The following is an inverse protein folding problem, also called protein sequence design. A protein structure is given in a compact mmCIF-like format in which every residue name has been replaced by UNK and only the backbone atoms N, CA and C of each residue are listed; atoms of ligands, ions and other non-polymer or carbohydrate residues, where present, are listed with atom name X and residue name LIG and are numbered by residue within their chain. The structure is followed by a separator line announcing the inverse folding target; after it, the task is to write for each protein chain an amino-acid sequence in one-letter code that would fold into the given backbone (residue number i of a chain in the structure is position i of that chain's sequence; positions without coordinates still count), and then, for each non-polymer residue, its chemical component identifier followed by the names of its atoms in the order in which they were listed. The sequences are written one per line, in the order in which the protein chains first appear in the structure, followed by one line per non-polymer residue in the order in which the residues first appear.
data_IF_604561072647
#
_entry.id   IF_604561072647
#
_cell.length_a   1.000
_cell.length_b   1.000
_cell.length_c   1.000
_cell.angle_alpha   90.00
_cell.angle_beta   90.00
_cell.angle_gamma   90.00
#
_symmetry.space_group_name_H-M   'P 1'
#
loop_
_entity.id
_entity.type
_entity.pdbx_description
1 polymer ?
#
# COMPACT_ATOMS: atom_id res chain seq x y z
N UNK A 1 -3.10 -6.32 -14.53
CA UNK A 1 -2.54 -6.42 -16.16
C UNK A 1 -1.27 -6.69 -15.53
N UNK A 2 -0.27 -7.91 -15.94
CA UNK A 2 1.19 -7.54 -15.98
C UNK A 2 2.18 -6.70 -15.99
N UNK A 3 2.76 -6.06 -15.33
CA UNK A 3 3.39 -4.76 -15.65
C UNK A 3 5.24 -5.66 -15.20
N UNK A 4 6.16 -4.70 -15.18
CA UNK A 4 8.02 -4.89 -15.04
C UNK A 4 7.99 -3.82 -14.48
N UNK A 5 8.89 -4.03 -13.19
CA UNK A 5 9.77 -2.78 -12.33
C UNK A 5 10.96 -2.90 -13.00
N UNK A 6 11.98 -1.57 -13.52
CA UNK A 6 13.33 -1.79 -14.01
C UNK A 6 14.14 -0.76 -13.34
N UNK A 7 14.71 -1.33 -12.29
CA UNK A 7 15.62 -0.58 -11.25
C UNK A 7 16.91 -0.15 -12.02
N UNK A 8 17.59 0.68 -11.80
CA UNK A 8 18.87 0.56 -11.91
C UNK A 8 19.44 -0.39 -11.21
N UNK A 9 20.51 -1.17 -12.09
CA UNK A 9 21.55 -2.10 -11.66
C UNK A 9 21.22 -3.40 -11.71
N UNK A 10 19.63 -3.52 -11.68
CA UNK A 10 18.94 -4.54 -11.38
C UNK A 10 17.86 -5.21 -12.75
N UNK A 11 17.84 -6.33 -13.36
CA UNK A 11 17.10 -7.28 -14.22
C UNK A 11 15.45 -6.69 -14.34
N UNK A 12 14.93 -6.07 -15.36
CA UNK A 12 13.65 -5.97 -14.47
C UNK A 12 12.86 -7.32 -14.07
N UNK A 13 11.87 -6.87 -13.29
CA UNK A 13 11.22 -7.88 -12.11
C UNK A 13 10.13 -7.63 -12.96
N UNK A 14 9.31 -8.77 -14.06
CA UNK A 14 7.85 -8.86 -13.98
C UNK A 14 6.79 -9.12 -12.90
N UNK A 15 6.01 -8.47 -12.88
CA UNK A 15 4.72 -8.71 -11.61
C UNK A 15 3.54 -8.40 -12.03
N UNK A 16 2.74 -9.51 -11.36
CA UNK A 16 1.13 -9.52 -11.34
C UNK A 16 0.75 -9.23 -10.23
N UNK A 17 -0.32 -7.86 -9.96
CA UNK A 17 -0.35 -7.94 -8.54
C UNK A 17 -1.68 -9.01 -8.99
N UNK A 18 -1.95 -9.31 -7.21
CA UNK A 18 -2.97 -10.69 -7.24
C UNK A 18 -3.97 -10.31 -6.77
N UNK A 19 -4.33 -8.81 -6.47
CA UNK A 19 -5.56 -8.34 -6.14
C UNK A 19 -6.25 -8.31 -7.21
N UNK A 20 -5.70 -7.70 -8.41
CA UNK A 20 -6.35 -7.63 -9.75
C UNK A 20 -6.35 -8.55 -10.84
N UNK A 21 -5.37 -9.77 -9.85
CA UNK A 21 -5.41 -11.02 -10.99
C UNK A 21 -6.79 -12.12 -11.09
N UNK A 22 -6.88 -12.78 -12.04
CA UNK A 22 -7.89 -14.03 -12.25
C UNK A 22 -7.18 -14.68 -12.16
N UNK A 23 -7.46 -16.06 -11.54
CA UNK A 23 -6.85 -17.87 -11.86
C UNK A 23 -6.45 -17.89 -13.76
N UNK A 24 -7.17 -17.58 -14.83
CA UNK A 24 -6.05 -17.43 -15.99
C UNK A 24 -5.31 -16.50 -15.90
N UNK A 25 -5.52 -15.42 -15.59
CA UNK A 25 -4.50 -14.28 -15.72
C UNK A 25 -3.10 -14.64 -14.93
N UNK A 26 -3.34 -15.25 -14.28
CA UNK A 26 -2.42 -15.84 -13.39
C UNK A 26 -1.45 -17.18 -13.83
N UNK A 27 -2.33 -17.73 -14.43
CA UNK A 27 -1.98 -18.96 -14.97
C UNK A 27 -0.67 -18.91 -16.26
N UNK A 28 -1.45 -17.63 -17.22
CA UNK A 28 -0.90 -17.25 -17.89
C UNK A 28 0.29 -16.39 -17.51
N UNK A 29 0.22 -15.78 -16.42
CA UNK A 29 1.54 -15.09 -16.28
C UNK A 29 2.38 -15.84 -15.75
N UNK A 30 2.70 -16.75 -14.95
CA UNK A 30 3.35 -17.79 -14.31
C UNK A 30 3.82 -18.84 -15.15
N UNK A 31 3.35 -18.82 -16.52
CA UNK A 31 3.32 -20.51 -17.76
C UNK A 31 2.89 -21.75 -17.10
N UNK A 32 2.20 -21.49 -16.15
CA UNK A 32 1.18 -22.77 -15.77
C UNK A 32 2.28 -23.64 -14.40
N UNK A 33 3.56 -22.90 -14.01
CA UNK A 33 4.31 -23.78 -13.00
C UNK A 33 4.16 -22.93 -11.89
N UNK A 34 4.94 -23.60 -10.48
CA UNK A 34 4.81 -22.75 -9.41
C UNK A 34 5.85 -21.16 -9.45
N UNK A 35 4.87 -20.49 -9.16
CA UNK A 35 5.30 -19.20 -8.88
C UNK A 35 5.68 -18.43 -7.60
N UNK A 36 6.94 -17.48 -7.23
CA UNK A 36 7.48 -17.24 -6.13
C UNK A 36 6.32 -16.25 -5.98
N UNK A 37 6.16 -15.62 -4.79
CA UNK A 37 5.14 -14.49 -4.40
C UNK A 37 5.77 -13.43 -3.56
N UNK A 38 5.92 -12.08 -3.27
CA UNK A 38 5.90 -10.85 -3.11
C UNK A 38 4.76 -10.45 -2.43
N UNK A 39 5.29 -10.00 -0.73
CA UNK A 39 4.41 -9.85 0.05
C UNK A 39 5.05 -8.31 0.93
N UNK A 40 4.32 -7.45 1.45
CA UNK A 40 4.59 -6.56 2.28
C UNK A 40 5.40 -7.38 3.44
N UNK A 41 6.61 -6.28 4.42
CA UNK A 41 7.20 -7.50 5.71
C UNK A 41 5.63 -7.37 6.73
N UNK A 42 4.96 -6.00 7.11
CA UNK A 42 3.85 -6.09 7.99
C UNK A 42 2.90 -7.38 7.46
N UNK A 43 3.02 -8.09 6.18
CA UNK A 43 1.83 -9.11 5.90
C UNK A 43 2.60 -10.16 6.24
N UNK A 44 4.33 -10.45 6.05
CA UNK A 44 4.59 -11.48 6.41
C UNK A 44 5.17 -11.57 8.05
N UNK A 45 4.88 -10.32 8.84
CA UNK A 45 5.09 -10.53 9.80
C UNK A 45 3.45 -11.15 10.63
N UNK A 46 2.51 -11.09 10.20
CA UNK A 46 1.19 -11.30 10.64
C UNK A 46 1.08 -13.09 10.01
N UNK A 47 2.09 -13.51 9.14
CA UNK A 47 1.44 -14.33 8.66
C UNK A 47 2.70 -15.62 9.07
N UNK A 48 3.89 -15.17 10.21
CA UNK A 48 4.96 -15.57 11.24
C UNK A 48 5.73 -15.90 10.20
N UNK A 49 6.18 -15.22 9.00
CA UNK A 49 7.40 -15.63 8.15
C UNK A 49 8.62 -14.44 8.48
N UNK A 50 8.51 -13.80 9.63
CA UNK A 50 9.75 -13.09 9.62
C UNK A 50 10.85 -13.62 10.69
N UNK A 51 10.43 -15.16 11.37
CA UNK A 51 11.72 -15.44 11.93
C UNK A 51 12.68 -16.31 10.98
N UNK A 52 12.38 -16.38 9.94
CA UNK A 52 13.34 -17.00 8.68
C UNK A 52 14.18 -15.65 8.14
N UNK A 53 15.35 -15.88 8.14
CA UNK A 53 16.24 -15.27 7.99
C UNK A 53 16.14 -14.02 6.62
N UNK A 54 15.54 -14.71 5.24
CA UNK A 54 15.33 -13.97 4.22
C UNK A 54 14.24 -13.20 4.50
N UNK A 55 13.41 -12.79 5.67
CA UNK A 55 12.30 -12.11 6.14
C UNK A 55 12.64 -11.09 7.35
N UNK A 56 14.37 -11.49 7.78
CA UNK A 56 14.52 -11.05 8.93
C UNK A 56 14.59 -9.25 9.16
N UNK A 57 14.53 -8.11 8.01
CA UNK A 57 14.66 -7.03 7.88
C UNK A 57 13.54 -6.50 7.69
N UNK A 58 13.36 -5.60 8.76
CA UNK A 58 11.79 -4.79 8.58
C UNK A 58 11.56 -4.11 7.78
N UNK A 59 12.44 -3.59 7.15
CA UNK A 59 12.80 -2.42 6.15
C UNK A 59 12.13 -2.77 4.43
N UNK A 60 12.62 -4.45 4.32
CA UNK A 60 12.34 -4.59 2.92
C UNK A 60 10.98 -5.49 2.96
N UNK A 61 10.69 -6.20 1.61
CA UNK A 61 9.32 -7.08 1.62
C UNK A 61 10.05 -8.39 1.72
N UNK A 62 8.93 -9.05 1.41
CA UNK A 62 9.26 -10.81 1.81
C UNK A 62 9.18 -11.74 0.57
N UNK A 63 9.85 -12.06 0.11
CA UNK A 63 9.58 -13.04 -1.21
C UNK A 63 9.11 -14.82 -0.70
N UNK A 64 7.54 -15.28 -0.82
CA UNK A 64 7.96 -16.50 -0.80
C UNK A 64 8.26 -17.60 -1.54
N UNK A 65 8.49 -18.50 -1.34
CA UNK A 65 9.29 -19.11 -2.73
C UNK A 65 7.94 -20.52 -3.41
N UNK A 66 8.37 -20.58 -4.21
CA UNK A 66 7.06 -21.16 -4.99
C UNK A 66 6.77 -22.37 -4.28
N UNK A 67 5.99 -23.34 -4.36
CA UNK A 67 5.04 -24.26 -3.54
C UNK A 67 4.17 -24.97 -4.25
N UNK A 68 3.55 -25.97 -4.37
CA UNK A 68 2.86 -27.13 -4.99
C UNK A 68 1.09 -26.68 -4.37
N UNK A 69 0.83 -26.14 -3.57
CA UNK A 69 0.01 -26.00 -2.62
C UNK A 69 -0.25 -24.13 -2.94
N UNK A 70 0.98 -23.24 -3.55
CA UNK A 70 0.40 -21.99 -3.25
C UNK A 70 -0.11 -21.84 -4.78
N UNK A 71 -1.16 -22.12 -4.88
CA UNK A 71 -2.24 -21.37 -6.15
C UNK A 71 -2.88 -20.45 -5.99
N UNK A 72 -3.82 -19.91 -6.97
CA UNK A 72 -4.49 -18.40 -6.64
C UNK A 72 -5.04 -18.46 -5.88
N UNK A 73 -6.12 -19.37 -5.08
CA UNK A 73 -6.34 -19.04 -3.92
C UNK A 73 -5.78 -19.11 -2.63
N UNK A 74 -4.98 -19.95 -2.74
CA UNK A 74 -3.58 -19.30 -1.50
C UNK A 74 -3.07 -17.76 -1.63
N UNK A 75 -2.70 -17.62 -2.76
CA UNK A 75 -2.10 -16.47 -3.42
C UNK A 75 -2.93 -15.16 -2.60
N UNK A 76 -4.04 -15.33 -3.41
CA UNK A 76 -5.38 -14.24 -2.50
C UNK A 76 -5.33 -14.00 -0.66
N UNK A 77 -5.69 -15.26 -0.25
CA UNK A 77 -5.74 -15.59 1.21
C UNK A 77 -4.20 -14.97 1.89
N UNK A 78 -2.94 -15.27 1.37
CA UNK A 78 -1.97 -14.64 1.65
C UNK A 78 -1.82 -13.20 1.26
N UNK A 79 -2.30 -12.61 0.71
CA UNK A 79 -2.22 -11.18 0.24
C UNK A 79 -3.44 -10.20 1.10
N UNK A 80 -4.57 -10.90 1.12
CA UNK A 80 -6.11 -10.30 2.10
C UNK A 80 -5.91 -10.79 3.28
N UNK A 81 -5.82 -9.85 4.71
CA UNK A 81 -6.26 -10.19 5.57
C UNK A 81 -8.02 -10.32 6.00
N UNK A 82 -8.64 -10.09 5.06
CA UNK A 82 -10.26 -10.92 5.79
C UNK A 82 -10.14 -11.98 5.44
N UNK A 83 -9.55 -12.97 4.91
CA UNK A 83 -9.51 -14.58 4.94
C UNK A 83 -8.77 -14.83 5.93
N UNK A 84 -7.88 -14.25 7.11
CA UNK A 84 -6.86 -14.86 8.48
C UNK A 84 -7.66 -15.50 9.33
N UNK A 85 -9.22 -15.08 9.16
CA UNK A 85 -10.14 -15.90 10.51
C UNK A 85 -10.19 -17.02 9.60
N UNK A 86 -10.66 -17.33 8.08
CA UNK A 86 -11.54 -18.31 7.58
C UNK A 86 -10.55 -19.19 7.14
N UNK A 87 -8.71 -19.12 7.07
CA UNK A 87 -8.00 -19.72 6.57
C UNK A 87 -6.65 -19.21 8.24
N UNK A 88 -6.89 -19.95 8.89
CA UNK A 88 -5.73 -19.61 9.84
C UNK A 88 -4.53 -20.08 9.41
N UNK A 89 -4.55 -21.49 9.51
CA UNK A 89 -3.59 -22.50 8.51
C UNK A 89 -3.14 -22.51 7.18
N UNK A 90 -2.33 -21.36 6.67
CA UNK A 90 -2.11 -21.36 5.26
C UNK A 90 -1.26 -21.65 4.40
N UNK A 91 -0.04 -22.08 5.69
CA UNK A 91 1.45 -22.29 5.16
C UNK A 91 1.09 -24.60 5.10
N UNK A 92 2.85 -24.97 5.38
CA UNK A 92 3.76 -24.36 5.47
C UNK A 92 4.49 -23.28 4.81
N UNK A 93 5.13 -22.30 4.47
CA UNK A 93 5.59 -21.66 3.18
C UNK A 93 7.34 -20.65 3.60
N UNK A 94 7.93 -21.37 3.12
CA UNK A 94 9.52 -20.65 2.82
C UNK A 94 9.55 -19.24 2.45
N UNK A 95 10.63 -18.07 3.35
CA UNK A 95 10.93 -17.31 2.26
C UNK A 95 12.33 -17.55 1.68
N UNK A 96 12.00 -16.52 0.13
CA UNK A 96 13.70 -16.74 -0.14
C UNK A 96 14.37 -15.52 -0.07
N UNK A 97 15.58 -15.55 -0.90
CA UNK A 97 16.01 -14.00 -1.25
C UNK A 97 15.67 -13.45 -2.43
N UNK A 98 15.56 -12.12 -2.19
CA UNK A 98 15.30 -10.93 -3.11
C UNK A 98 16.47 -10.65 -4.01
N UNK A 99 16.53 -11.43 -4.80
CA UNK A 99 17.58 -11.17 -5.81
C UNK A 99 17.51 -9.40 -6.73
N UNK A 100 16.37 -8.83 -6.62
CA UNK A 100 16.11 -7.58 -7.02
C UNK A 100 15.14 -6.71 -6.04
N UNK A 101 16.17 -5.98 -4.83
CA UNK A 101 15.61 -5.68 -4.26
C UNK A 101 14.85 -4.20 -4.14
N UNK A 102 15.68 -3.38 -5.00
CA UNK A 102 15.14 -2.18 -5.14
C UNK A 102 13.52 -2.01 -6.42
N UNK A 103 13.54 -2.95 -7.09
CA UNK A 103 12.50 -3.38 -7.71
C UNK A 103 11.48 -3.44 -6.84
N UNK A 104 11.88 -4.80 -5.88
CA UNK A 104 10.44 -5.35 -4.71
C UNK A 104 10.08 -4.36 -4.11
N UNK A 105 11.15 -3.38 -3.60
CA UNK A 105 10.85 -2.23 -2.76
C UNK A 105 9.69 -1.29 -3.65
N UNK A 106 9.95 -1.29 -4.73
CA UNK A 106 9.42 -0.37 -5.69
C UNK A 106 7.78 -0.91 -5.82
N UNK A 107 7.75 -2.07 -5.86
CA UNK A 107 6.57 -2.92 -6.35
C UNK A 107 5.88 -2.73 -5.02
N UNK A 108 5.91 -2.66 -3.74
CA UNK A 108 5.12 -2.82 -2.51
C UNK A 108 4.82 -1.20 -2.74
N UNK A 109 5.88 0.09 -3.06
CA UNK A 109 5.10 0.89 -2.71
C UNK A 109 4.18 1.87 -3.72
N UNK A 110 4.49 0.81 -4.99
CA UNK A 110 3.35 1.66 -6.33
C UNK A 110 1.87 0.73 -6.16
N UNK A 111 2.18 -0.73 -4.98
CA UNK A 111 0.56 -0.96 -4.94
C UNK A 111 0.02 -0.08 -3.97
N UNK A 112 0.49 0.57 -2.75
CA UNK A 112 0.16 1.19 -1.81
C UNK A 112 -0.44 2.57 -2.64
N UNK A 113 0.48 3.02 -3.77
CA UNK A 113 -0.08 4.75 -4.32
C UNK A 113 -1.54 3.98 -5.05
N UNK A 114 -1.49 2.74 -5.68
CA UNK A 114 -2.74 2.27 -6.74
C UNK A 114 -3.92 1.98 -5.37
N UNK A 115 -3.89 1.50 -4.08
CA UNK A 115 -4.88 1.27 -3.27
C UNK A 115 -5.04 -0.11 -3.12
N UNK A 116 -4.02 -1.01 -3.51
CA UNK A 116 -3.98 -1.73 -4.03
C UNK A 116 -3.26 -2.83 -2.61
N UNK A 117 -4.02 -4.25 -2.66
CA UNK A 117 -2.90 -5.15 -1.76
C UNK A 117 -1.91 -5.35 -1.86
N UNK A 118 -0.55 -4.80 -1.12
CA UNK A 118 0.87 -5.46 -1.59
C UNK A 118 1.27 -6.44 -1.75
N UNK A 119 0.80 -7.26 -2.86
CA UNK A 119 1.05 -8.32 -2.75
C UNK A 119 1.44 -8.81 -4.60
N UNK A 120 2.20 -9.01 -5.01
CA UNK A 120 2.08 -9.93 -6.49
C UNK A 120 3.05 -11.32 -6.44
N UNK A 121 2.31 -11.69 -7.80
CA UNK A 121 3.42 -13.03 -8.15
C UNK A 121 4.76 -12.29 -9.16
N UNK A 122 5.32 -12.78 -8.82
CA UNK A 122 7.13 -12.35 -8.99
C UNK A 122 7.37 -14.03 -10.80
N UNK A 123 8.18 -13.08 -11.60
CA UNK A 123 8.89 -13.66 -12.58
C UNK A 123 8.11 -14.18 -13.65
N UNK A 124 7.00 -13.84 -14.10
CA UNK A 124 6.09 -14.36 -14.83
C UNK A 124 6.84 -13.95 -16.37
N UNK A 125 5.88 -13.84 -17.56
CA UNK A 125 5.87 -13.39 -18.66
C UNK A 125 4.50 -12.53 -18.97
N UNK A 126 4.73 -11.66 -20.32
CA UNK A 126 3.57 -10.82 -20.78
C UNK A 126 3.34 -9.24 -20.19
N UNK A 127 4.55 -9.33 -19.33
CA UNK A 127 4.80 -7.40 -18.67
C UNK A 127 4.86 -6.58 -20.14
N UNK A 128 3.99 -5.92 -20.09
CA UNK A 128 3.79 -4.90 -21.53
C UNK A 128 4.23 -3.64 -21.39
N UNK A 129 4.26 -3.19 -20.14
CA UNK A 129 4.58 -1.79 -19.51
C UNK A 129 6.00 -1.82 -18.40
N UNK A 130 6.49 -1.15 -18.60
CA UNK A 130 7.58 -1.03 -17.55
C UNK A 130 8.03 0.00 -17.13
N UNK A 131 7.82 0.15 -15.45
CA UNK A 131 8.20 1.47 -14.93
C UNK A 131 9.51 1.37 -14.53
N UNK A 132 10.04 2.55 -14.18
CA UNK A 132 11.05 3.29 -13.26
C UNK A 132 10.51 3.27 -12.25
N UNK A 133 11.71 3.07 -11.32
CA UNK A 133 11.52 3.52 -9.82
C UNK A 133 11.39 4.79 -9.51
N UNK A 134 11.98 5.47 -10.19
CA UNK A 134 11.72 6.93 -9.59
C UNK A 134 10.37 7.88 -10.56
N UNK A 135 9.98 6.98 -11.16
CA UNK A 135 8.47 7.43 -11.74
C UNK A 135 7.51 7.46 -10.74
N UNK A 136 7.72 6.58 -10.12
CA UNK A 136 7.04 6.28 -8.52
C UNK A 136 7.34 7.09 -7.65
N UNK A 137 8.48 7.48 -7.40
CA UNK A 137 8.88 8.35 -6.33
C UNK A 137 8.67 10.06 -6.95
N UNK A 138 8.78 10.46 -8.09
CA UNK A 138 7.90 11.38 -8.47
C UNK A 138 6.66 11.43 -8.09
N UNK A 139 6.23 10.67 -8.83
CA UNK A 139 4.82 10.74 -8.98
C UNK A 139 4.49 11.10 -7.15
N UNK A 140 4.53 10.43 -6.14
CA UNK A 140 4.75 10.73 -4.84
C UNK A 140 4.73 11.46 -3.99
N UNK A 141 5.85 12.73 -4.87
CA UNK A 141 6.40 13.74 -4.64
C UNK A 141 5.44 14.95 -5.21
N UNK A 142 4.97 14.90 -6.71
CA UNK A 142 4.17 15.95 -7.21
C UNK A 142 2.33 15.70 -6.09
N UNK A 143 2.21 14.26 -5.40
CA UNK A 143 1.20 14.33 -4.86
C UNK A 143 1.13 14.99 -3.59
N UNK A 144 1.64 16.08 -2.98
CA UNK A 144 2.37 17.01 -2.17
C UNK A 144 0.71 17.59 -2.17
N UNK A 145 -0.12 18.07 -0.77
CA UNK A 145 -0.94 18.82 -0.37
C UNK A 145 -1.12 19.89 -0.82
N UNK A 146 -1.79 20.63 -1.91
CA UNK A 146 -1.77 22.07 -2.12
C UNK A 146 -2.52 22.97 -1.19
N UNK A 147 -2.25 23.43 -0.66
CA UNK A 147 -3.14 25.10 0.39
C UNK A 147 -4.60 25.51 -0.84
N UNK A 148 -5.26 25.03 -0.84
CA UNK A 148 -6.53 25.63 -1.60
C UNK A 148 -7.46 26.50 -1.20
N UNK A 149 -7.69 26.89 0.24
CA UNK A 149 -8.03 27.85 0.79
C UNK A 149 -8.13 27.64 2.49
N UNK A 150 -8.31 29.06 3.05
CA UNK A 150 -8.28 29.04 4.92
C UNK A 150 -8.97 29.84 4.80
N UNK A 151 -10.47 29.96 6.12
CA UNK A 151 -11.04 30.60 6.61
C UNK A 151 -10.48 30.22 7.88
N UNK A 152 -11.44 31.24 8.81
CA UNK A 152 -11.94 31.95 9.94
C UNK A 152 -13.28 30.95 10.13
N UNK A 153 -12.83 29.94 11.22
CA UNK A 153 -14.34 29.22 11.86
C UNK A 153 -14.71 28.93 13.14
N UNK A 154 -14.79 29.81 13.91
CA UNK A 154 -15.12 30.12 15.58
C UNK A 154 -16.13 28.85 15.51
N UNK A 155 -15.84 27.96 16.07
CA UNK A 155 -16.46 26.74 17.09
C UNK A 155 -16.99 27.03 18.23
N UNK A 156 -17.67 26.63 18.92
CA UNK A 156 -17.93 26.25 20.39
C UNK A 156 -16.98 25.85 21.36
N UNK A 157 -16.38 26.60 22.08
CA UNK A 157 -15.11 26.46 22.90
C UNK A 157 -13.73 26.61 22.12
N UNK A 158 -14.03 27.10 20.85
CA UNK A 158 -12.73 27.05 20.33
C UNK A 158 -12.56 28.67 19.40
N UNK A 159 -12.87 29.79 19.51
CA UNK A 159 -12.98 30.91 18.57
C UNK A 159 -12.21 31.26 18.02
N UNK A 160 -11.21 31.45 17.85
CA UNK A 160 -9.94 31.37 17.39
C UNK A 160 -9.68 30.35 16.31
N UNK A 161 -10.70 29.37 15.88
CA UNK A 161 -10.40 28.21 14.88
C UNK A 161 -10.32 28.39 13.66
N UNK A 162 -9.60 27.86 13.10
CA UNK A 162 -9.35 28.35 11.27
C UNK A 162 -9.85 26.49 11.02
N UNK A 163 -10.42 26.72 9.87
CA UNK A 163 -10.25 25.85 8.73
C UNK A 163 -9.83 25.78 7.16
N UNK A 164 -8.96 24.79 6.84
CA UNK A 164 -7.43 24.84 5.60
C UNK A 164 -8.05 23.45 5.21
N UNK A 165 -8.00 23.77 3.48
CA UNK A 165 -8.71 22.88 3.03
C UNK A 165 -7.65 22.72 1.70
N UNK A 166 -6.66 21.57 1.99
CA UNK A 166 -5.81 20.96 0.69
C UNK A 166 -6.85 20.41 -0.45
N UNK A 167 -6.13 20.50 -1.33
CA UNK A 167 -6.11 19.63 -2.74
C UNK A 167 -5.16 18.66 -3.06
N UNK A 168 -5.10 17.35 -3.68
CA UNK A 168 -4.01 16.78 -4.17
C UNK A 168 -4.11 17.23 -5.58
N UNK A 169 -3.05 16.96 -6.68
CA UNK A 169 -3.43 17.15 -8.14
C UNK A 169 -3.72 16.12 -8.36
N UNK A 170 -3.62 14.88 -7.84
CA UNK A 170 -3.70 13.77 -8.48
C UNK A 170 -5.31 12.89 -8.07
N UNK A 171 -6.02 13.42 -7.32
CA UNK A 171 -7.44 12.66 -6.85
C UNK A 171 -8.20 14.07 -6.44
N UNK A 172 -9.71 14.30 -6.32
CA UNK A 172 -10.39 14.49 -6.01
C UNK A 172 -10.72 14.72 -4.54
N UNK A 173 -10.09 14.15 -4.10
CA UNK A 173 -10.25 13.96 -2.53
C UNK A 173 -9.62 15.59 -2.18
N UNK A 174 -11.00 16.44 -1.36
CA UNK A 174 -10.69 17.71 -0.39
C UNK A 174 -9.93 17.05 1.00
N UNK A 175 -8.96 17.32 1.34
CA UNK A 175 -8.26 17.12 2.88
C UNK A 175 -8.40 18.42 3.61
N UNK A 176 -8.83 18.21 4.53
CA UNK A 176 -9.00 19.22 5.71
C UNK A 176 -8.91 19.19 7.10
N UNK A 177 -8.11 20.08 7.27
CA UNK A 177 -7.68 20.67 8.23
C UNK A 177 -8.40 21.50 9.46
N UNK A 178 -9.04 21.30 10.54
CA UNK A 178 -9.34 22.16 11.42
C UNK A 178 -7.87 22.51 12.56
N UNK A 179 -7.70 23.89 12.73
CA UNK A 179 -6.63 24.41 13.16
C UNK A 179 -7.32 25.40 14.59
N UNK A 180 -6.66 24.80 15.84
CA UNK A 180 -7.54 25.00 16.93
C UNK A 180 -6.26 26.03 18.30
N UNK A 181 -5.87 27.25 18.10
CA UNK A 181 -5.43 27.66 19.08
C UNK A 181 -4.26 28.02 17.93
N UNK A 182 -3.08 28.50 18.95
CA UNK A 182 -1.89 29.01 18.33
C UNK A 182 -0.80 28.32 18.63
N UNK A 183 0.36 28.03 17.41
CA UNK A 183 1.86 27.40 17.68
C UNK A 183 2.46 28.12 18.71
N UNK A 184 2.88 27.37 19.83
CA UNK A 184 3.74 27.80 21.00
C UNK A 184 5.04 27.58 20.81
N UNK A 185 4.97 26.81 19.98
CA UNK A 185 6.91 26.49 20.18
C UNK A 185 6.59 24.63 19.96
N UNK A 186 5.85 24.48 20.89
CA UNK A 186 5.92 22.99 21.26
C UNK A 186 5.05 22.31 20.15
N UNK A 187 5.57 20.88 20.50
CA UNK A 187 4.76 20.12 19.23
C UNK A 187 3.00 20.11 19.19
N UNK A 188 2.42 20.28 18.00
CA UNK A 188 0.73 20.43 17.80
C UNK A 188 0.83 18.72 18.68
N UNK A 189 -0.57 18.94 19.26
CA UNK A 189 -1.57 17.71 19.21
C UNK A 189 -2.18 17.39 17.55
N UNK A 190 -2.17 16.60 16.99
CA UNK A 190 -2.69 16.18 15.79
C UNK A 190 -3.46 14.67 16.36
N UNK A 191 -4.92 15.01 15.73
CA UNK A 191 -5.92 13.91 15.55
C UNK A 191 -6.84 13.59 14.08
N UNK A 192 -6.34 12.49 13.86
CA UNK A 192 -6.66 12.41 12.35
C UNK A 192 -8.16 11.77 12.55
N UNK A 193 -9.20 11.68 11.31
CA UNK A 193 -10.61 11.72 11.60
C UNK A 193 -11.03 11.59 10.00
N UNK A 194 -11.29 10.43 10.09
CA UNK A 194 -12.12 10.20 8.69
C UNK A 194 -13.53 9.33 8.21
N UNK A 195 -14.22 10.34 9.30
CA UNK A 195 -15.28 10.36 9.19
C UNK A 195 -15.84 11.70 9.19
N UNK A 196 -17.47 11.70 9.61
CA UNK A 196 -18.38 12.79 9.39
C UNK A 196 -17.76 14.05 10.07
N UNK A 197 -16.81 14.90 8.97
CA UNK A 197 -16.14 16.12 9.52
C UNK A 197 -17.89 16.99 9.75
N UNK A 198 -18.42 17.39 9.83
CA UNK A 198 -20.05 18.41 9.92
C UNK A 198 -20.52 17.72 11.64
N UNK A 199 -20.37 15.62 11.92
CA UNK A 199 -21.27 15.43 12.64
C UNK A 199 -20.06 15.62 14.13
N UNK A 200 -18.95 14.60 13.64
CA UNK A 200 -18.04 14.55 14.79
C UNK A 200 -16.84 15.75 15.04
N UNK A 201 -16.99 16.61 14.51
CA UNK A 201 -15.74 17.72 14.52
C UNK A 201 -16.46 19.37 14.76
N UNK A 202 -17.28 19.45 13.81
CA UNK A 202 -18.73 20.72 14.17
C UNK A 202 -19.41 20.52 14.82
N UNK A 203 -20.12 19.33 14.58
CA UNK A 203 -21.22 18.98 16.33
C UNK A 203 -22.17 19.39 15.26
N UNK A 204 -22.73 19.00 13.92
CA UNK A 204 -24.01 19.43 13.44
C UNK A 204 -24.95 18.21 13.51
N UNK A 205 -26.28 18.82 14.94
CA UNK A 205 -26.98 17.94 14.69
C UNK A 205 -27.97 17.32 13.74
N UNK A 206 -27.44 17.05 12.41
CA UNK A 206 -28.07 16.90 11.33
C UNK A 206 -27.13 15.69 10.80
N UNK A 207 -25.74 15.32 11.49
CA UNK A 207 -25.42 14.24 11.66
C UNK A 207 -25.89 12.56 12.02
N UNK A 208 -26.58 11.79 10.92
CA UNK A 208 -26.72 10.64 12.10
C UNK A 208 -25.55 9.35 12.21
#
# INVERSE_FOLDING_TARGET
WPIAIAAPGEAPLPLLAVETADPIGLESFAGGGAFPLLISNGRAATLKLTNQLAAADPDTPVAIEPAPWLDFSTAVALADPQFDLATPLKGPFRTMAIDRPAASLAAIRLARIAGLLPAFVLDGTGAEVTIDPAAIDAHQASGALRLATRARLPVDGAEEAEIVAFRSPDSSDEHIALLVGQPNGSPPLVRLHSECLTGDVLGSLKCD
#
